data_IF_943308254233
#
_entry.id   IF_943308254233
#
_cell.length_a   1.000
_cell.length_b   1.000
_cell.length_c   1.000
_cell.angle_alpha   90.00
_cell.angle_beta   90.00
_cell.angle_gamma   90.00
#
_symmetry.space_group_name_H-M   'P 1'
#
loop_
_entity.id
_entity.type
_entity.pdbx_description
1 polymer ?
#
# COMPACT_ATOMS: atom_id res chain seq x y z
N UNK A 1 -5.69 3.32 -18.02
CA UNK A 1 -6.15 4.75 -17.96
C UNK A 1 -6.63 5.36 -16.84
N UNK A 2 -7.87 4.35 -16.46
CA UNK A 2 -8.83 4.83 -15.11
C UNK A 2 -8.06 4.87 -13.88
N UNK A 3 -7.05 4.17 -13.63
CA UNK A 3 -6.52 4.28 -12.34
C UNK A 3 -5.81 5.21 -11.79
N UNK A 4 -5.24 6.25 -12.94
CA UNK A 4 -3.92 7.07 -12.83
C UNK A 4 -5.00 8.47 -12.32
N UNK A 5 -6.14 8.86 -13.06
CA UNK A 5 -7.14 9.44 -13.32
C UNK A 5 -7.86 9.49 -11.81
N UNK A 6 -8.05 8.03 -11.22
CA UNK A 6 -8.92 7.81 -10.11
C UNK A 6 -7.89 8.18 -8.77
N UNK A 7 -6.31 8.24 -9.34
CA UNK A 7 -5.50 8.58 -7.85
C UNK A 7 -5.48 10.45 -7.68
N UNK A 8 -5.79 11.20 -8.78
CA UNK A 8 -5.69 12.43 -8.30
C UNK A 8 -7.25 12.96 -8.00
N UNK A 9 -7.88 12.16 -7.44
CA UNK A 9 -9.34 12.16 -6.48
C UNK A 9 -9.06 11.61 -5.33
N UNK A 10 -7.88 10.78 -5.39
CA UNK A 10 -7.89 10.38 -3.81
C UNK A 10 -8.04 11.10 -2.80
N UNK A 11 -8.90 11.22 -1.70
CA UNK A 11 -9.22 11.86 -0.52
C UNK A 11 -8.25 11.15 0.80
N UNK A 12 -7.30 11.26 0.84
CA UNK A 12 -6.19 10.49 1.94
C UNK A 12 -6.91 10.38 3.53
N UNK A 13 -7.47 11.18 3.20
CA UNK A 13 -7.96 11.64 5.14
C UNK A 13 -9.40 9.98 5.16
N UNK A 14 -10.13 10.36 4.16
CA UNK A 14 -10.92 8.76 3.87
C UNK A 14 -10.84 7.25 4.02
N UNK A 15 -9.18 7.76 3.64
CA UNK A 15 -8.00 6.22 3.20
C UNK A 15 -7.77 5.64 5.05
N UNK A 16 -7.06 7.15 5.50
CA UNK A 16 -7.17 7.03 7.05
C UNK A 16 -8.20 6.11 7.49
N UNK A 17 -9.01 7.35 7.71
CA UNK A 17 -10.19 7.24 8.30
C UNK A 17 -10.55 5.60 8.85
N UNK A 18 -11.00 4.87 7.04
CA UNK A 18 -11.32 3.84 6.72
C UNK A 18 -10.08 2.93 7.19
N UNK A 19 -8.62 2.66 6.97
CA UNK A 19 -8.07 2.09 7.45
C UNK A 19 -8.08 1.76 8.68
N UNK A 20 -8.39 3.00 9.65
CA UNK A 20 -8.54 3.08 11.33
C UNK A 20 -9.30 2.39 11.45
N UNK A 21 -10.67 2.49 11.13
CA UNK A 21 -11.67 1.35 11.52
C UNK A 21 -11.76 -0.17 10.48
N UNK A 22 -10.71 -0.63 9.89
CA UNK A 22 -10.37 -1.87 9.71
C UNK A 22 -9.57 -2.87 11.00
N UNK A 23 -8.98 -1.79 11.69
CA UNK A 23 -8.11 -2.04 13.18
C UNK A 23 -6.66 -3.36 12.84
N UNK A 24 -6.69 -3.30 11.44
CA UNK A 24 -5.65 -4.14 11.34
C UNK A 24 -4.52 -2.96 10.42
N UNK A 25 -2.98 -3.29 11.00
CA UNK A 25 -1.97 -2.53 10.65
C UNK A 25 -1.85 -2.89 9.28
N UNK A 26 -2.30 -4.25 8.79
CA UNK A 26 -2.06 -4.63 7.61
C UNK A 26 -2.34 -3.57 6.51
N UNK A 27 -3.46 -2.86 6.75
CA UNK A 27 -3.97 -1.99 5.94
C UNK A 27 -2.88 -0.88 5.57
N UNK A 28 -2.60 -0.54 6.44
CA UNK A 28 -1.61 0.54 6.61
C UNK A 28 -0.25 0.32 5.98
N UNK A 29 0.16 -0.84 5.81
CA UNK A 29 1.20 -1.55 4.56
C UNK A 29 1.30 -1.61 3.81
N UNK A 30 -0.48 -2.03 3.60
CA UNK A 30 -0.59 -2.16 1.44
C UNK A 30 -0.92 -0.40 1.16
N UNK A 31 -1.60 0.56 1.98
CA UNK A 31 -1.90 2.01 1.97
C UNK A 31 -0.12 2.50 1.77
N UNK A 32 0.67 2.03 2.98
CA UNK A 32 1.99 2.81 2.35
C UNK A 32 2.37 3.05 1.09
N UNK A 33 3.00 1.44 0.97
CA UNK A 33 3.61 0.88 -0.38
C UNK A 33 2.63 1.45 -1.82
N UNK A 34 1.43 1.42 -1.68
CA UNK A 34 0.53 2.19 -2.84
C UNK A 34 1.31 3.65 -2.64
N UNK A 35 0.92 4.52 -2.17
CA UNK A 35 1.46 5.83 -1.63
C UNK A 35 2.41 6.11 -2.08
N UNK A 36 3.68 5.24 -2.04
CA UNK A 36 5.29 5.01 -2.64
C UNK A 36 5.12 5.48 -4.02
N UNK A 37 4.39 4.26 -4.53
CA UNK A 37 4.04 4.42 -6.02
C UNK A 37 3.52 5.16 -6.75
N UNK A 38 2.20 5.16 -6.11
CA UNK A 38 1.67 6.61 -6.41
C UNK A 38 2.39 8.03 -6.52
N UNK A 39 3.27 8.35 -5.44
CA UNK A 39 3.79 9.04 -5.26
C UNK A 39 2.79 10.51 -4.38
N UNK A 40 2.41 9.86 -3.79
CA UNK A 40 1.07 10.55 -2.67
C UNK A 40 2.06 11.19 -1.08
N UNK A 41 1.35 12.30 -0.70
CA UNK A 41 1.76 12.99 0.26
C UNK A 41 2.76 12.27 1.26
N UNK A 42 4.37 12.71 1.34
CA UNK A 42 5.27 12.07 2.28
C UNK A 42 4.66 11.93 3.85
N UNK A 43 3.92 13.70 4.02
CA UNK A 43 3.06 12.97 5.49
C UNK A 43 2.29 12.32 5.88
N UNK A 44 1.61 11.65 5.00
CA UNK A 44 0.57 10.39 4.91
C UNK A 44 0.97 9.54 5.17
N UNK A 45 1.98 9.12 4.55
CA UNK A 45 2.76 8.56 4.56
C UNK A 45 4.03 7.71 6.33
N UNK A 46 4.07 8.73 6.29
CA UNK A 46 4.78 9.16 8.11
C UNK A 46 3.81 8.58 9.19
N UNK A 47 2.88 8.99 8.81
CA UNK A 47 1.33 8.54 9.66
C UNK A 47 1.10 7.44 9.88
N UNK A 48 0.96 6.86 8.12
CA UNK A 48 0.87 5.63 8.27
C UNK A 48 1.90 4.49 8.57
N UNK A 49 3.33 4.78 9.07
CA UNK A 49 4.50 3.89 9.59
C UNK A 49 4.54 4.12 11.23
N UNK A 50 3.27 4.39 11.34
CA UNK A 50 3.44 4.32 13.08
C UNK A 50 2.49 3.53 13.49
N UNK A 51 1.22 3.24 12.29
CA UNK A 51 0.31 2.23 12.80
C UNK A 51 0.16 1.13 12.17
N UNK A 52 1.47 0.33 11.71
CA UNK A 52 1.68 -0.98 11.02
C UNK A 52 2.61 -1.46 12.11
N UNK A 53 1.96 -3.06 12.41
CA UNK A 53 2.18 -3.72 13.14
C UNK A 53 3.55 -4.57 12.42
N UNK A 54 4.43 -5.39 13.59
CA UNK A 54 5.69 -6.07 13.26
C UNK A 54 6.01 -7.03 12.43
N UNK A 55 4.75 -8.25 12.71
CA UNK A 55 4.70 -9.33 11.40
C UNK A 55 4.59 -8.54 9.78
N UNK A 56 5.34 -9.47 9.36
CA UNK A 56 5.80 -9.41 7.84
C UNK A 56 4.26 -10.00 7.25
N UNK A 57 3.35 -9.13 6.41
CA UNK A 57 1.97 -9.31 5.52
C UNK A 57 2.63 -9.70 3.99
N UNK A 58 1.64 -10.09 3.34
CA UNK A 58 1.34 -10.14 1.75
C UNK A 58 0.58 -9.26 1.18
N UNK A 59 1.52 -8.43 -0.17
CA UNK A 59 0.69 -7.56 -0.44
C UNK A 59 -0.64 -8.31 -0.99
N UNK A 60 -0.81 -9.59 -1.89
CA UNK A 60 -1.61 -10.02 -2.27
C UNK A 60 -1.91 -11.40 -1.31
N UNK A 61 -3.03 -11.25 -0.34
CA UNK A 61 -3.04 -12.00 0.56
C UNK A 61 -3.82 -13.79 -0.11
N UNK A 62 -3.96 -13.39 -1.43
CA UNK A 62 -4.50 -14.61 -2.78
C UNK A 62 -3.59 -15.03 -3.64
N UNK A 63 -2.05 -14.07 -3.28
CA UNK A 63 -1.49 -14.71 -4.44
C UNK A 63 0.08 -15.61 -3.38
N UNK A 64 1.20 -16.13 -4.51
CA UNK A 64 2.12 -17.00 -3.85
C UNK A 64 2.61 -16.41 -2.41
N UNK A 65 3.34 -17.28 -1.55
CA UNK A 65 3.92 -16.85 -0.48
C UNK A 65 5.36 -16.59 -0.13
N UNK A 66 5.73 -15.85 -1.66
CA UNK A 66 7.12 -15.61 -1.94
C UNK A 66 7.45 -14.39 -2.41
N UNK A 67 8.43 -13.74 -2.84
CA UNK A 67 8.51 -12.37 -3.02
C UNK A 67 9.57 -11.44 -2.23
N UNK A 68 9.95 -10.74 -3.00
CA UNK A 68 10.53 -9.94 -2.19
C UNK A 68 9.94 -9.36 -0.45
N UNK A 69 11.07 -9.10 -0.05
CA UNK A 69 10.01 -7.62 1.04
C UNK A 69 10.55 -7.10 1.33
N UNK A 70 9.40 -5.64 1.43
CA UNK A 70 9.25 -4.56 1.31
C UNK A 70 9.86 -3.99 3.06
N UNK A 71 11.10 -4.10 3.74
CA UNK A 71 11.17 -3.80 5.48
C UNK A 71 10.62 -2.82 5.53
N UNK A 72 10.41 -1.85 5.17
CA UNK A 72 9.72 -0.02 5.97
C UNK A 72 8.25 0.00 5.98
N UNK A 73 7.65 -1.51 5.40
CA UNK A 73 6.11 -1.62 5.23
C UNK A 73 6.00 -2.80 5.95
N UNK A 74 7.25 -4.00 6.39
CA UNK A 74 6.73 -5.20 7.03
C UNK A 74 5.82 -6.07 5.89
N UNK A 75 6.28 -5.57 4.07
CA UNK A 75 4.97 -6.28 3.02
C UNK A 75 5.78 -7.21 2.10
N UNK A 76 5.85 -8.09 2.02
CA UNK A 76 6.22 -9.19 1.08
C UNK A 76 5.19 -9.03 0.14
N UNK A 77 5.98 -8.50 -1.10
CA UNK A 77 5.98 -8.20 -2.26
C UNK A 77 5.33 -9.64 -3.42
N UNK A 78 4.39 -10.15 -3.27
CA UNK A 78 4.03 -11.54 -3.70
C UNK A 78 3.42 -11.42 -5.11
N UNK A 79 3.26 -10.26 -5.26
CA UNK A 79 2.37 -9.84 -6.89
C UNK A 79 3.25 -8.45 -7.60
N UNK A 80 3.26 -8.91 -9.20
CA UNK A 80 3.73 -7.69 -9.66
C UNK A 80 3.13 -6.90 -9.89
N UNK A 81 3.25 -5.70 -9.19
CA UNK A 81 2.44 -4.43 -8.67
C UNK A 81 3.25 -3.75 -10.25
N UNK A 82 4.19 -3.71 -10.16
CA UNK A 82 4.45 -2.64 -11.46
C UNK A 82 3.85 -2.99 -12.72
N UNK A 83 3.61 -4.54 -13.25
CA UNK A 83 3.11 -4.46 -14.78
C UNK A 83 1.89 -4.83 -14.35
N UNK A 84 0.93 -4.62 -13.21
CA UNK A 84 0.08 -3.99 -13.14
C UNK A 84 -0.81 -3.14 -13.28
N UNK A 85 0.21 -1.73 -12.58
CA UNK A 85 -0.05 -0.41 -12.34
C UNK A 85 0.93 0.07 -13.47
N UNK A 86 1.19 -0.30 -14.34
CA UNK A 86 1.89 0.31 -15.87
C UNK A 86 2.11 -0.48 -16.54
N UNK A 87 1.23 -1.58 -17.37
CA UNK A 87 1.36 -2.68 -18.25
C UNK A 87 1.84 -2.09 -19.69
N UNK A 88 2.01 -0.69 -19.42
CA UNK A 88 2.72 -0.57 -21.36
C UNK A 88 4.07 0.17 -20.67
N UNK A 89 4.98 -0.51 -19.72
CA UNK A 89 5.95 0.13 -19.36
C UNK A 89 7.19 -1.43 -19.95
#
# INVERSE_FOLDING_TARGET
KAFREAKEKVNLYKLDDYAKKMGRGIAFKRLGLLAEWLGWSPGMRRLWRKHISKGVSFLDPQGPKSGPQISRWNLRLNFNLEGFLDPDR
#
